data_IF_664529709601
#
_entry.id   IF_664529709601
#
_cell.length_a   1.000
_cell.length_b   1.000
_cell.length_c   1.000
_cell.angle_alpha   90.00
_cell.angle_beta   90.00
_cell.angle_gamma   90.00
#
_symmetry.space_group_name_H-M   'P 1'
#
loop_
_entity.id
_entity.type
_entity.pdbx_description
1 polymer ?
#
# COMPACT_ATOMS: atom_id res chain seq x y z
N UNK A 1 -8.54 -16.05 -15.77
CA UNK A 1 -8.09 -14.89 -16.31
C UNK A 1 -8.79 -15.57 -18.08
N UNK A 2 -9.06 -16.73 -17.69
CA UNK A 2 -10.34 -17.38 -18.62
C UNK A 2 -11.42 -16.77 -18.96
N UNK A 3 -11.89 -16.58 -17.85
CA UNK A 3 -13.28 -15.22 -17.89
C UNK A 3 -13.21 -14.26 -18.59
N UNK A 4 -12.08 -13.24 -18.16
CA UNK A 4 -11.73 -11.74 -18.64
C UNK A 4 -11.55 -11.90 -20.20
N UNK A 5 -11.02 -13.69 -20.35
CA UNK A 5 -11.12 -13.72 -22.05
C UNK A 5 -12.22 -13.51 -23.13
N UNK A 6 -13.77 -13.91 -22.76
CA UNK A 6 -14.64 -13.95 -23.11
C UNK A 6 -15.34 -12.56 -22.96
N UNK A 7 -14.71 -11.51 -22.70
CA UNK A 7 -14.86 -9.98 -22.77
C UNK A 7 -14.02 -9.19 -23.70
N UNK A 8 -12.89 -10.14 -24.15
CA UNK A 8 -12.30 -9.52 -25.13
C UNK A 8 -12.62 -8.69 -26.01
N UNK A 9 -13.59 -9.21 -26.98
CA UNK A 9 -14.29 -8.34 -27.70
C UNK A 9 -14.92 -7.30 -27.40
N UNK A 10 -15.32 -6.75 -26.63
CA UNK A 10 -15.59 -5.50 -25.84
C UNK A 10 -14.34 -4.43 -25.95
N UNK A 11 -13.15 -4.65 -25.87
CA UNK A 11 -12.12 -3.80 -26.38
C UNK A 11 -11.96 -3.05 -27.22
N UNK A 12 -13.17 -3.20 -28.28
CA UNK A 12 -13.75 -2.37 -29.86
C UNK A 12 -14.30 -0.88 -29.49
N UNK A 13 -14.72 -1.48 -28.06
CA UNK A 13 -15.75 -0.20 -27.61
C UNK A 13 -15.48 0.80 -26.43
N UNK A 14 -15.29 2.45 -26.77
CA UNK A 14 -15.01 2.84 -25.16
C UNK A 14 -15.52 2.12 -24.35
N UNK A 15 -15.38 2.00 -23.02
CA UNK A 15 -15.22 1.78 -21.23
C UNK A 15 -16.73 2.68 -20.72
N UNK A 16 -17.26 2.43 -19.97
CA UNK A 16 -18.13 3.34 -19.21
C UNK A 16 -17.43 4.58 -18.55
N UNK A 17 -17.81 5.73 -18.94
CA UNK A 17 -16.99 6.97 -18.48
C UNK A 17 -16.95 7.65 -17.13
N UNK A 18 -18.17 6.63 -16.29
CA UNK A 18 -18.42 7.34 -15.12
C UNK A 18 -18.15 5.73 -13.97
N UNK A 19 -17.75 4.75 -15.14
CA UNK A 19 -17.14 3.00 -14.26
C UNK A 19 -18.46 2.81 -13.25
N UNK A 20 -19.82 2.88 -13.62
CA UNK A 20 -20.54 2.88 -12.66
C UNK A 20 -20.81 1.90 -12.16
N UNK A 21 -20.90 0.39 -12.85
CA UNK A 21 -20.92 -1.23 -12.66
C UNK A 21 -20.25 -1.42 -11.37
N UNK A 22 -18.73 -0.92 -11.89
CA UNK A 22 -17.35 -0.75 -11.00
C UNK A 22 -17.93 -0.55 -9.44
N UNK A 23 -18.12 0.99 -9.52
CA UNK A 23 -18.31 2.18 -8.42
C UNK A 23 -19.24 1.50 -7.49
N UNK A 24 -20.47 0.84 -8.13
CA UNK A 24 -21.52 0.07 -7.37
C UNK A 24 -20.72 -0.83 -6.90
N UNK A 25 -20.72 -1.45 -7.20
CA UNK A 25 -19.46 -2.93 -6.69
C UNK A 25 -18.92 -2.95 -5.72
N UNK A 26 -17.62 -1.92 -5.73
CA UNK A 26 -16.68 -1.60 -4.83
C UNK A 26 -17.58 -1.09 -3.70
N UNK A 27 -18.41 0.26 -3.80
CA UNK A 27 -19.49 0.72 -2.66
C UNK A 27 -19.91 -0.48 -1.69
N UNK A 28 -20.68 -1.33 -2.55
CA UNK A 28 -21.31 -2.58 -1.45
C UNK A 28 -20.62 -3.57 -1.01
N UNK A 29 -19.27 -3.67 -1.54
CA UNK A 29 -18.32 -4.37 -0.79
C UNK A 29 -17.48 -3.39 0.25
N UNK A 30 -17.78 -2.49 0.37
CA UNK A 30 -17.47 -1.29 1.66
C UNK A 30 -18.04 -0.58 2.24
N UNK A 31 -19.68 -0.81 2.09
CA UNK A 31 -20.45 -0.54 3.13
C UNK A 31 -20.65 1.17 2.87
N UNK A 32 -20.10 1.85 1.78
CA UNK A 32 -20.27 3.28 1.39
C UNK A 32 -21.26 3.65 -0.05
N UNK A 33 -21.15 4.87 -0.19
CA UNK A 33 -22.20 5.23 -1.46
C UNK A 33 -21.27 5.24 -2.74
N UNK A 34 -21.83 4.85 -3.41
CA UNK A 34 -20.53 4.90 -4.47
C UNK A 34 -20.29 6.30 -5.40
N UNK A 35 -21.42 7.50 -4.58
CA UNK A 35 -20.49 8.96 -4.93
C UNK A 35 -19.37 9.16 -3.99
N UNK A 36 -19.03 7.82 -3.05
CA UNK A 36 -17.83 8.07 -2.10
C UNK A 36 -16.73 7.35 -2.74
N UNK A 37 -16.91 7.02 -3.94
CA UNK A 37 -15.98 6.10 -4.65
C UNK A 37 -15.35 6.62 -5.79
N UNK A 38 -14.11 6.91 -6.02
CA UNK A 38 -13.11 7.37 -7.00
C UNK A 38 -12.38 6.05 -7.86
N UNK A 39 -12.78 6.01 -8.95
CA UNK A 39 -11.74 4.88 -9.88
C UNK A 39 -10.55 5.12 -10.87
N UNK A 40 -9.69 5.18 -10.49
CA UNK A 40 -8.57 5.31 -11.53
C UNK A 40 -7.39 4.27 -12.58
N UNK A 41 -6.93 4.79 -13.09
CA UNK A 41 -6.01 4.05 -13.40
C UNK A 41 -4.61 3.09 -12.95
N UNK A 42 -4.92 2.78 -11.83
CA UNK A 42 -4.27 2.56 -10.30
C UNK A 42 -4.16 3.39 -9.28
N UNK A 43 -3.86 3.27 -8.30
CA UNK A 43 -3.68 4.13 -7.66
C UNK A 43 -2.81 5.09 -7.35
N UNK A 44 -1.72 4.70 -8.65
CA UNK A 44 -0.77 5.55 -8.73
C UNK A 44 -1.67 7.09 -9.87
N UNK A 45 -2.56 7.10 -10.09
CA UNK A 45 -2.86 8.10 -11.25
C UNK A 45 -3.69 8.75 -10.37
N UNK A 46 -4.41 8.24 -8.77
CA UNK A 46 -5.30 8.98 -7.89
C UNK A 46 -4.29 9.76 -7.07
N UNK A 47 -3.12 8.92 -6.99
CA UNK A 47 -1.90 9.80 -6.33
C UNK A 47 -1.65 10.98 -6.71
N UNK A 48 -1.00 11.03 -8.31
CA UNK A 48 -0.98 12.30 -8.76
C UNK A 48 -1.83 13.00 -8.54
N UNK A 49 -3.45 13.05 -9.03
CA UNK A 49 -4.21 14.59 -9.22
C UNK A 49 -4.81 14.92 -7.86
N UNK A 50 -4.74 14.07 -6.62
CA UNK A 50 -5.03 14.35 -4.89
C UNK A 50 -4.12 15.93 -5.14
N UNK A 51 -3.14 16.31 -4.62
CA UNK A 51 -2.52 17.23 -4.17
C UNK A 51 -3.46 18.24 -4.64
N UNK A 52 -3.59 18.42 -6.72
CA UNK A 52 -4.56 19.06 -7.33
C UNK A 52 -5.89 19.61 -6.73
N UNK A 53 -6.71 18.37 -6.49
CA UNK A 53 -7.84 18.08 -6.15
C UNK A 53 -8.41 18.58 -5.04
N UNK A 54 -7.63 18.62 -4.15
CA UNK A 54 -7.66 18.79 -2.87
C UNK A 54 -6.97 20.70 -2.70
N UNK A 55 -6.56 21.24 -3.27
CA UNK A 55 -5.64 22.58 -3.14
C UNK A 55 -4.30 22.32 -2.30
N UNK A 56 -3.67 21.13 -2.28
CA UNK A 56 -2.94 20.87 -1.05
C UNK A 56 -1.43 21.85 -1.97
N UNK A 57 -0.65 22.71 -0.72
CA UNK A 57 0.50 23.11 -0.87
C UNK A 57 1.53 23.04 -0.22
N UNK A 58 1.15 22.24 1.29
CA UNK A 58 1.96 21.79 1.98
C UNK A 58 1.44 20.45 2.59
N UNK A 59 2.09 19.61 2.90
CA UNK A 59 1.87 18.36 3.18
C UNK A 59 2.92 17.90 4.07
N UNK A 60 2.44 16.64 5.03
CA UNK A 60 3.74 16.24 5.74
C UNK A 60 3.74 14.69 5.52
N UNK A 61 4.62 14.19 5.43
CA UNK A 61 4.65 12.30 4.85
C UNK A 61 5.28 12.03 6.11
N UNK A 62 5.07 11.01 6.69
CA UNK A 62 5.72 9.89 7.04
C UNK A 62 6.38 8.56 6.19
N UNK A 63 8.37 9.00 6.58
CA UNK A 63 9.01 8.18 5.84
C UNK A 63 9.61 6.88 6.65
N UNK A 64 9.80 5.59 6.02
CA UNK A 64 9.39 5.17 4.61
C UNK A 64 8.60 5.06 4.21
N UNK A 65 8.81 5.50 2.76
CA UNK A 65 7.13 5.33 2.04
C UNK A 65 7.04 4.75 0.78
N UNK A 66 5.73 4.80 -0.11
CA UNK A 66 6.13 4.55 -1.31
C UNK A 66 6.73 5.93 -2.42
N UNK A 67 7.88 5.82 -2.83
CA UNK A 67 7.91 7.25 -3.58
C UNK A 67 7.77 8.03 -4.69
N UNK A 68 6.56 7.29 -4.64
CA UNK A 68 5.88 8.23 -5.66
C UNK A 68 4.90 8.98 -5.30
N UNK A 69 4.90 9.04 -3.91
CA UNK A 69 4.25 10.27 -3.60
C UNK A 69 5.16 11.31 -3.30
N UNK A 70 6.25 11.57 -3.13
CA UNK A 70 7.10 12.19 -3.25
C UNK A 70 6.97 12.95 -4.74
N UNK A 71 7.25 12.16 -5.50
CA UNK A 71 7.07 12.80 -7.35
C UNK A 71 6.01 13.32 -7.17
N UNK A 72 4.58 12.73 -6.82
CA UNK A 72 3.42 13.27 -7.38
C UNK A 72 3.27 14.12 -6.93
N UNK A 73 3.74 14.73 -5.43
CA UNK A 73 3.82 16.10 -5.02
C UNK A 73 4.82 16.88 -5.17
N UNK A 74 5.46 16.86 -5.42
CA UNK A 74 6.54 17.75 -6.02
C UNK A 74 5.96 18.24 -7.82
N UNK A 75 5.44 17.54 -8.52
CA UNK A 75 4.98 18.08 -9.80
C UNK A 75 4.19 18.93 -9.57
N UNK A 76 3.13 18.68 -8.36
CA UNK A 76 2.08 19.52 -8.24
C UNK A 76 2.82 20.71 -7.36
N UNK A 77 4.17 20.86 -7.24
CA UNK A 77 4.33 22.60 -6.78
C UNK A 77 4.24 21.97 -5.20
N UNK A 78 3.64 20.89 -4.23
CA UNK A 78 3.55 20.61 -3.10
C UNK A 78 4.64 20.34 -2.22
N UNK A 79 4.77 21.44 -0.94
CA UNK A 79 6.14 21.30 -0.22
C UNK A 79 5.74 20.08 0.44
N UNK A 80 6.90 19.15 0.65
CA UNK A 80 7.00 18.65 1.51
C UNK A 80 7.56 17.90 2.85
N UNK A 81 7.16 17.77 3.64
CA UNK A 81 7.51 18.10 5.16
C UNK A 81 8.08 16.50 5.60
N UNK A 82 9.07 16.07 5.97
CA UNK A 82 9.20 14.72 6.06
C UNK A 82 9.27 14.44 7.63
N UNK A 83 8.61 13.77 8.05
CA UNK A 83 8.83 13.07 9.00
C UNK A 83 9.84 11.61 9.19
N UNK A 84 10.54 11.81 9.59
CA UNK A 84 11.42 10.17 9.39
C UNK A 84 11.75 9.16 10.44
N UNK A 85 10.94 8.37 10.74
CA UNK A 85 10.72 7.01 11.47
C UNK A 85 11.61 5.87 11.32
N UNK A 86 12.18 5.90 12.58
CA UNK A 86 13.12 4.69 13.15
C UNK A 86 13.06 3.27 12.79
N UNK A 87 13.81 2.64 12.67
CA UNK A 87 13.93 1.07 12.83
C UNK A 87 13.88 0.48 14.37
N UNK A 88 14.05 1.38 15.25
CA UNK A 88 13.76 0.92 16.65
C UNK A 88 12.20 0.98 17.07
N UNK A 89 11.52 2.13 16.19
CA UNK A 89 9.70 2.35 16.29
C UNK A 89 9.09 1.56 15.24
N UNK A 90 9.88 -0.01 14.69
CA UNK A 90 9.13 -0.73 13.61
C UNK A 90 8.75 0.91 12.56
N UNK A 91 9.41 1.49 12.52
CA UNK A 91 8.95 2.46 11.27
C UNK A 91 7.44 2.58 11.47
N UNK A 92 7.12 3.64 12.58
CA UNK A 92 6.12 3.91 13.30
C UNK A 92 6.29 5.14 13.31
N UNK A 93 5.29 6.06 12.96
CA UNK A 93 5.61 7.31 13.30
C UNK A 93 4.54 7.43 14.89
N UNK A 94 5.11 8.14 15.51
CA UNK A 94 4.79 8.72 17.00
C UNK A 94 3.53 10.23 16.79
N UNK A 95 2.34 9.82 17.38
CA UNK A 95 1.80 11.40 17.58
C UNK A 95 2.19 12.36 18.42
N UNK A 96 3.30 12.34 18.81
CA UNK A 96 4.32 13.59 19.88
C UNK A 96 4.84 14.33 18.48
N UNK A 97 5.63 13.53 17.55
CA UNK A 97 6.39 13.96 16.43
C UNK A 97 5.34 14.50 14.82
N UNK A 98 4.10 13.60 14.93
CA UNK A 98 3.17 14.38 14.15
C UNK A 98 2.58 15.52 14.60
N UNK A 99 2.33 15.71 15.95
CA UNK A 99 1.62 16.95 16.26
C UNK A 99 2.84 17.73 16.43
N UNK A 100 3.94 18.04 16.90
CA UNK A 100 5.02 19.19 16.54
C UNK A 100 5.32 19.25 15.11
N UNK A 101 5.34 18.66 14.16
CA UNK A 101 5.41 18.38 12.99
C UNK A 101 4.92 19.57 12.69
N UNK A 102 3.29 19.22 12.25
CA UNK A 102 2.20 20.09 11.73
C UNK A 102 1.81 21.43 12.52
N UNK A 103 2.15 21.11 13.92
CA UNK A 103 1.95 22.71 14.48
C UNK A 103 3.10 23.70 14.01
N UNK A 104 4.37 22.87 13.73
CA UNK A 104 5.79 23.77 13.09
C UNK A 104 4.73 23.95 11.35
N UNK A 105 4.32 23.40 10.94
CA UNK A 105 4.64 23.70 9.29
C UNK A 105 2.87 23.71 8.90
N UNK A 106 1.62 23.92 9.87
CA UNK A 106 0.59 23.62 9.12
C UNK A 106 -0.03 23.22 7.82
N UNK A 107 0.15 22.07 7.97
CA UNK A 107 0.48 21.22 6.48
C UNK A 107 -1.30 21.31 6.41
N UNK A 108 -1.66 21.60 4.79
CA UNK A 108 -2.99 20.89 4.01
C UNK A 108 -3.50 19.42 4.22
N UNK A 109 -2.26 18.61 4.08
CA UNK A 109 -2.41 17.29 4.42
C UNK A 109 -1.81 16.20 5.10
N UNK A 110 -1.96 15.43 5.50
CA UNK A 110 -1.20 14.22 6.52
C UNK A 110 -0.96 13.08 5.60
N UNK A 111 -0.03 12.43 5.00
CA UNK A 111 -0.08 11.24 4.31
C UNK A 111 0.97 10.18 5.31
N UNK A 112 -0.12 9.14 5.52
CA UNK A 112 0.24 8.03 6.86
C UNK A 112 0.16 6.64 5.03
N UNK A 113 1.10 5.57 5.57
CA UNK A 113 0.83 4.60 4.99
C UNK A 113 0.42 3.20 6.35
N UNK A 114 -0.94 2.44 5.88
CA UNK A 114 -1.74 0.92 6.21
C UNK A 114 -2.17 0.06 5.77
N UNK A 115 -1.32 -1.44 5.77
CA UNK A 115 -0.04 -1.40 6.52
C UNK A 115 0.87 -0.54 5.66
N UNK A 116 2.19 -0.35 6.49
CA UNK A 116 3.27 0.61 6.23
C UNK A 116 3.88 -0.33 4.86
N UNK A 117 4.82 0.84 4.18
CA UNK A 117 5.64 0.48 2.99
C UNK A 117 6.88 0.91 2.88
N UNK A 118 7.96 0.24 3.40
CA UNK A 118 8.58 -0.98 3.47
C UNK A 118 8.15 -2.63 4.67
N UNK A 119 7.87 -1.81 5.92
CA UNK A 119 7.73 -2.18 6.52
C UNK A 119 6.07 -3.30 7.38
N UNK A 120 5.28 -3.26 6.72
CA UNK A 120 4.14 -3.91 6.77
C UNK A 120 3.35 -3.73 7.85
N UNK A 121 4.15 -3.01 8.93
CA UNK A 121 3.67 -2.74 10.38
C UNK A 121 2.04 -1.82 10.30
N UNK A 122 1.62 -2.28 11.13
CA UNK A 122 0.07 -1.03 11.16
C UNK A 122 0.10 -0.30 12.05
N UNK A 123 -0.52 0.98 11.66
CA UNK A 123 -0.36 2.27 12.47
C UNK A 123 -1.00 1.82 13.78
N UNK A 124 -0.27 2.47 15.10
CA UNK A 124 -0.57 2.28 16.04
C UNK A 124 -1.61 2.60 16.55
N UNK A 125 -2.90 2.28 17.58
CA UNK A 125 -3.71 3.06 17.90
C UNK A 125 -3.97 4.16 17.76
N UNK A 126 -2.86 4.54 18.53
CA UNK A 126 -2.81 5.90 19.43
C UNK A 126 -2.90 7.09 17.71
N UNK A 127 -2.06 6.52 16.86
CA UNK A 127 -1.90 7.39 15.38
C UNK A 127 -3.31 6.91 14.68
N UNK A 128 -3.69 6.44 15.01
CA UNK A 128 -5.01 5.99 14.35
C UNK A 128 -5.96 6.93 14.68
N UNK A 129 -6.36 7.06 15.90
CA UNK A 129 -7.18 7.89 16.33
C UNK A 129 -6.69 9.28 16.27
N UNK A 130 -5.78 9.43 16.68
CA UNK A 130 -4.81 11.06 15.96
C UNK A 130 -5.51 11.36 14.65
N UNK A 131 -5.60 10.62 13.60
CA UNK A 131 -5.16 11.30 12.28
C UNK A 131 -7.09 11.14 12.09
N UNK A 132 -7.73 10.58 12.73
CA UNK A 132 -9.45 10.45 12.26
C UNK A 132 -9.88 12.00 13.04
N UNK A 133 -9.29 11.79 14.44
CA UNK A 133 -9.91 13.23 15.51
C UNK A 133 -9.30 14.34 14.48
N UNK A 134 -8.03 14.81 13.95
CA UNK A 134 -7.44 15.81 13.40
C UNK A 134 -7.98 16.21 11.80
N UNK A 135 -8.64 14.85 10.58
CA UNK A 135 -8.91 15.47 9.64
C UNK A 135 -11.15 15.72 9.89
N UNK A 136 -11.37 14.79 11.26
CA UNK A 136 -12.84 15.50 11.64
C UNK A 136 -12.76 17.19 12.48
N UNK A 137 -11.68 17.26 12.68
CA UNK A 137 -11.24 18.67 13.61
C UNK A 137 -11.38 19.68 12.28
N UNK A 138 -10.98 19.19 10.65
CA UNK A 138 -10.74 20.41 9.73
C UNK A 138 -9.39 20.74 10.00
N UNK A 139 -8.50 19.96 11.04
CA UNK A 139 -6.90 20.67 10.43
C UNK A 139 -6.11 20.35 9.00
N UNK A 140 -6.51 19.43 8.64
CA UNK A 140 -5.89 18.91 7.60
C UNK A 140 -6.99 17.25 6.82
N UNK A 141 -6.49 17.30 5.71
CA UNK A 141 -6.76 15.88 4.72
C UNK A 141 -6.04 14.84 5.36
N UNK A 142 -6.55 13.75 5.83
CA UNK A 142 -5.89 12.77 6.44
C UNK A 142 -5.87 11.61 5.12
N UNK A 143 -4.57 11.61 4.45
CA UNK A 143 -4.57 10.46 3.16
C UNK A 143 -3.68 9.26 3.97
N UNK A 144 -4.71 8.09 3.53
CA UNK A 144 -4.07 6.99 4.20
C UNK A 144 -3.87 6.09 2.88
N UNK A 145 -2.88 5.51 2.76
CA UNK A 145 -2.79 4.54 1.84
C UNK A 145 -2.80 3.04 2.39
N UNK A 146 -3.77 2.70 1.88
CA UNK A 146 -3.97 1.37 2.22
C UNK A 146 -3.85 -0.03 0.59
N UNK A 147 -3.02 0.53 -0.08
CA UNK A 147 -3.09 -0.28 -1.02
C UNK A 147 -3.54 -1.74 -0.90
N UNK A 148 -2.61 -2.40 0.37
CA UNK A 148 -2.39 -3.29 1.40
C UNK A 148 -3.14 -4.22 2.42
N UNK A 149 -4.48 -3.02 2.69
CA UNK A 149 -4.80 -3.36 3.87
C UNK A 149 -6.32 -4.24 3.05
N UNK A 150 -6.62 -4.80 2.08
CA UNK A 150 -7.31 -6.17 1.68
C UNK A 150 -6.05 -7.07 2.01
N UNK A 151 -4.89 -7.75 2.58
CA UNK A 151 -4.74 -8.15 3.89
C UNK A 151 -5.08 -8.36 5.38
N UNK A 152 -5.77 -7.45 5.89
CA UNK A 152 -6.19 -7.18 7.08
C UNK A 152 -7.05 -5.82 7.27
N UNK A 153 -8.16 -6.18 6.43
CA UNK A 153 -9.15 -5.67 6.13
C UNK A 153 -10.02 -5.02 7.14
N UNK A 154 -10.22 -5.63 8.14
CA UNK A 154 -10.43 -5.44 9.88
C UNK A 154 -9.85 -4.20 10.00
N UNK A 155 -8.70 -3.97 10.15
CA UNK A 155 -7.86 -2.70 10.31
C UNK A 155 -7.95 -1.13 9.62
N UNK A 156 -8.79 -1.50 8.86
CA UNK A 156 -8.99 -0.75 7.86
C UNK A 156 -9.30 0.76 8.39
N UNK A 157 -9.26 1.60 7.61
CA UNK A 157 -10.18 2.91 8.16
C UNK A 157 -11.33 3.64 7.54
N UNK A 158 -12.03 2.80 6.88
CA UNK A 158 -13.52 2.64 5.80
C UNK A 158 -14.79 3.40 6.93
N UNK A 159 -14.26 2.62 8.43
CA UNK A 159 -15.43 2.95 9.77
C UNK A 159 -15.73 4.34 9.50
N UNK A 160 -14.40 4.87 9.47
CA UNK A 160 -14.56 6.41 9.62
C UNK A 160 -14.53 7.55 9.01
N UNK A 161 -14.75 7.36 7.53
CA UNK A 161 -15.37 7.76 6.65
C UNK A 161 -16.65 8.69 6.34
N UNK A 162 -18.03 8.53 7.29
CA UNK A 162 -19.00 8.94 7.73
C UNK A 162 -19.07 10.19 8.55
N UNK A 163 -17.66 10.17 9.61
CA UNK A 163 -17.62 10.43 10.64
C UNK A 163 -16.68 11.46 10.65
N UNK A 164 -15.41 11.75 9.34
CA UNK A 164 -14.29 12.31 8.93
C UNK A 164 -14.66 12.95 7.40
N UNK A 165 -14.80 13.55 7.22
CA UNK A 165 -15.35 14.11 5.68
C UNK A 165 -14.24 14.53 4.98
N UNK A 166 -12.74 14.60 5.65
CA UNK A 166 -11.42 15.00 5.08
C UNK A 166 -10.50 13.65 5.09
N UNK A 167 -10.89 12.85 5.54
CA UNK A 167 -10.40 11.58 5.46
C UNK A 167 -9.94 10.96 3.80
N UNK A 168 -9.13 10.37 3.52
CA UNK A 168 -9.25 10.19 1.77
C UNK A 168 -8.15 8.47 2.09
N UNK A 169 -8.96 7.28 1.79
CA UNK A 169 -8.15 6.15 1.76
C UNK A 169 -7.89 5.78 0.40
N UNK A 170 -6.66 5.71 -0.08
CA UNK A 170 -5.99 5.04 -1.44
C UNK A 170 -5.97 3.82 -1.24
N UNK A 171 -6.57 2.88 -2.18
CA UNK A 171 -7.16 1.24 -2.14
C UNK A 171 -6.49 1.02 -3.25
N UNK A 172 -6.11 -0.01 -3.63
CA UNK A 172 -5.56 -1.04 -5.31
C UNK A 172 -6.01 -2.44 -5.14
N UNK A 173 -6.36 -2.66 -6.27
CA UNK A 173 -7.25 -4.47 -6.59
C UNK A 173 -5.52 -5.06 -6.99
N UNK A 174 -4.45 -4.52 -7.38
CA UNK A 174 -3.32 -5.11 -8.21
C UNK A 174 -2.55 -5.97 -7.58
N UNK A 175 -2.76 -5.52 -5.58
CA UNK A 175 -1.87 -6.23 -5.18
C UNK A 175 -3.05 -7.93 -4.68
N UNK A 176 -4.29 -7.66 -3.90
CA UNK A 176 -4.63 -8.58 -3.32
C UNK A 176 -5.00 -10.06 -4.07
N UNK A 177 -5.90 -8.92 -5.35
CA UNK A 177 -6.38 -10.02 -6.58
C UNK A 177 -5.31 -10.59 -7.74
N UNK A 178 -3.93 -9.98 -7.52
CA UNK A 178 -2.79 -10.25 -8.65
C UNK A 178 -3.33 -10.21 -10.10
N UNK A 179 -3.41 -8.82 -10.09
CA UNK A 179 -4.07 -8.30 -11.09
C UNK A 179 -3.18 -6.67 -11.51
N UNK A 180 -1.97 -6.97 -11.50
CA UNK A 180 -1.28 -5.65 -11.30
C UNK A 180 -1.05 -5.33 -12.55
N UNK A 181 -1.70 -6.10 -14.30
CA UNK A 181 -1.62 -5.52 -15.64
C UNK A 181 -3.20 -4.97 -15.95
N UNK A 182 -3.92 -4.83 -15.13
CA UNK A 182 -5.32 -4.57 -15.39
C UNK A 182 -5.18 -2.56 -14.62
N UNK A 183 -4.44 -2.92 -14.41
CA UNK A 183 -3.84 -1.17 -13.63
C UNK A 183 -5.23 -0.08 -13.21
N UNK A 184 -5.50 -0.94 -11.96
CA UNK A 184 -6.95 -0.93 -11.68
C UNK A 184 -6.13 -0.56 -9.78
N UNK A 185 -6.89 0.83 -9.28
CA UNK A 185 -6.83 1.51 -8.20
C UNK A 185 -8.39 2.19 -7.48
N UNK A 186 -8.76 2.63 -6.66
CA UNK A 186 -9.72 3.47 -6.12
C UNK A 186 -9.07 4.37 -4.96
N UNK A 187 -10.48 5.51 -4.77
CA UNK A 187 -10.31 6.13 -3.41
C UNK A 187 -12.30 5.77 -2.91
N UNK A 188 -11.75 5.99 -1.71
CA UNK A 188 -12.79 5.96 -0.51
C UNK A 188 -12.42 6.97 -0.18
N UNK A 189 -13.44 8.02 0.31
CA UNK A 189 -13.69 9.22 0.71
C UNK A 189 -15.33 10.11 0.71
N UNK A 190 -14.85 11.33 1.28
CA UNK A 190 -16.31 11.90 1.14
C UNK A 190 -16.82 12.09 0.04
N UNK A 191 -18.44 12.70 -0.53
CA UNK A 191 -18.66 12.66 -1.80
C UNK A 191 -18.05 14.00 -2.55
N UNK A 192 -17.46 15.26 -1.59
CA UNK A 192 -17.11 16.24 -1.80
C UNK A 192 -15.67 15.98 -2.59
N UNK A 193 -14.63 15.11 -1.88
CA UNK A 193 -13.70 15.08 -2.55
C UNK A 193 -13.88 14.36 -3.54
N UNK A 194 -14.73 13.24 -3.82
CA UNK A 194 -14.61 12.20 -4.87
C UNK A 194 -15.65 13.54 -5.80
N UNK A 195 -15.96 13.82 -5.92
CA UNK A 195 -16.61 15.00 -7.11
C UNK A 195 -15.16 15.74 -7.69
N UNK A 196 -14.39 16.22 -6.85
CA UNK A 196 -13.05 17.31 -6.89
C UNK A 196 -12.35 16.06 -7.50
N UNK A 197 -12.24 15.20 -7.54
CA UNK A 197 -10.86 14.54 -7.36
C UNK A 197 -11.66 13.44 -9.21
N UNK A 198 -12.67 13.31 -9.67
CA UNK A 198 -13.25 13.02 -10.36
C UNK A 198 -12.82 13.88 -11.63
N UNK A 199 -13.36 14.91 -11.47
CA UNK A 199 -13.25 15.99 -12.31
C UNK A 199 -11.69 15.96 -13.41
N UNK A 200 -10.74 15.58 -12.09
CA UNK A 200 -9.31 15.70 -12.71
C UNK A 200 -9.06 14.61 -13.76
N UNK A 201 -9.43 13.52 -12.98
CA UNK A 201 -9.57 12.15 -14.07
C UNK A 201 -9.75 12.24 -15.33
N UNK A 202 -8.76 12.17 -16.41
CA UNK A 202 -8.83 12.14 -17.75
C UNK A 202 -10.25 10.98 -18.63
N UNK A 203 -11.12 11.43 -18.77
CA UNK A 203 -12.32 10.56 -19.59
C UNK A 203 -10.98 9.50 -20.40
N UNK A 204 -12.44 7.89 -19.80
CA UNK A 204 -11.66 6.75 -20.34
C UNK A 204 -10.49 6.28 -19.76
N UNK A 205 -10.02 6.67 -18.62
CA UNK A 205 -8.46 6.53 -17.86
C UNK A 205 -8.75 5.03 -17.56
N UNK A 206 -9.86 4.44 -17.44
CA UNK A 206 -9.91 2.87 -16.78
C UNK A 206 -10.53 2.52 -18.08
N UNK A 207 -9.72 1.23 -18.82
CA UNK A 207 -9.99 0.50 -19.42
C UNK A 207 -11.37 -0.51 -19.34
N UNK A 208 -11.48 -0.99 -20.02
CA UNK A 208 -13.31 -2.09 -20.67
C UNK A 208 -12.46 -3.41 -19.99
N UNK A 209 -11.17 -3.86 -19.84
CA UNK A 209 -10.95 -5.13 -19.61
C UNK A 209 -10.92 -4.79 -17.77
N UNK A 210 -10.21 -3.66 -17.15
CA UNK A 210 -10.04 -3.13 -16.14
C UNK A 210 -11.51 -3.16 -15.15
N UNK A 211 -12.14 -2.46 -15.60
CA UNK A 211 -13.88 -2.42 -15.09
C UNK A 211 -14.30 -3.43 -15.22
N UNK A 212 -14.37 -4.47 -16.02
CA UNK A 212 -15.07 -5.94 -15.80
C UNK A 212 -14.54 -6.86 -15.00
N UNK A 213 -13.04 -6.87 -15.04
CA UNK A 213 -12.58 -7.61 -14.08
C UNK A 213 -11.72 -7.05 -12.99
N UNK A 214 -12.36 -6.08 -12.69
CA UNK A 214 -12.03 -5.23 -11.17
C UNK A 214 -13.93 -6.01 -10.65
N UNK A 215 -15.01 -5.67 -11.51
CA UNK A 215 -16.20 -6.02 -10.77
C UNK A 215 -16.16 -8.00 -10.73
N UNK A 216 -15.62 -8.66 -11.18
CA UNK A 216 -15.60 -9.97 -11.38
C UNK A 216 -14.67 -10.46 -10.27
N UNK A 217 -13.22 -9.63 -10.21
CA UNK A 217 -13.10 -9.76 -8.60
C UNK A 217 -13.64 -9.72 -7.53
N UNK A 218 -14.07 -8.73 -7.53
CA UNK A 218 -14.67 -8.25 -6.53
C UNK A 218 -16.22 -9.40 -5.56
N UNK A 219 -16.32 -10.26 -6.67
CA UNK A 219 -17.21 -11.35 -6.45
C UNK A 219 -17.09 -12.36 -6.00
N UNK A 220 -15.61 -12.33 -6.26
CA UNK A 220 -15.01 -13.76 -6.00
C UNK A 220 -14.77 -14.05 -3.82
N UNK A 221 -15.57 -14.37 -3.23
CA UNK A 221 -15.37 -14.76 -2.00
C UNK A 221 -14.97 -15.72 -1.74
N UNK A 222 -15.18 -17.05 -1.80
CA UNK A 222 -13.93 -17.82 -2.03
C UNK A 222 -12.51 -17.85 -2.27
N UNK A 223 -11.94 -16.82 -2.92
CA UNK A 223 -10.94 -16.61 -3.37
C UNK A 223 -10.35 -15.45 -2.46
N UNK A 224 -11.01 -14.62 -2.04
CA UNK A 224 -10.54 -13.83 -1.04
C UNK A 224 -10.46 -14.77 0.35
N UNK A 225 -11.36 -15.30 0.81
CA UNK A 225 -11.26 -16.27 2.08
C UNK A 225 -9.54 -16.76 2.07
N UNK A 226 -9.83 -17.82 1.17
CA UNK A 226 -8.43 -19.25 1.02
C UNK A 226 -7.85 -17.94 0.51
N UNK A 227 -7.75 -16.40 -0.18
CA UNK A 227 -6.44 -15.76 0.12
C UNK A 227 -5.80 -15.05 1.21
N UNK A 228 -6.79 -15.03 2.44
CA UNK A 228 -6.51 -14.36 3.15
C UNK A 228 -5.96 -15.30 4.21
N UNK A 229 -6.23 -16.50 4.55
CA UNK A 229 -6.08 -17.54 5.24
C UNK A 229 -4.60 -17.94 4.92
N UNK A 230 -4.54 -18.28 3.41
CA UNK A 230 -3.09 -18.54 2.85
C UNK A 230 -2.02 -17.69 2.85
N UNK A 231 -2.09 -16.42 2.78
CA UNK A 231 -1.20 -15.43 3.02
C UNK A 231 -1.21 -14.95 4.50
N UNK A 232 -1.83 -15.00 5.89
CA UNK A 232 -1.70 -15.08 6.89
C UNK A 232 -0.56 -16.11 7.32
N UNK A 233 -1.22 -17.27 7.07
CA UNK A 233 -0.57 -18.70 7.43
C UNK A 233 1.04 -18.65 6.65
N UNK A 234 1.03 -18.60 5.81
CA UNK A 234 2.77 -18.57 5.00
C UNK A 234 3.09 -17.03 5.57
N UNK A 235 2.78 -16.10 6.09
CA UNK A 235 3.27 -14.75 6.60
C UNK A 235 3.84 -15.34 7.71
N UNK A 236 3.11 -16.00 8.46
CA UNK A 236 3.61 -16.46 10.16
C UNK A 236 4.97 -17.10 10.25
N UNK A 237 4.64 -18.38 8.74
CA UNK A 237 5.29 -19.88 8.58
C UNK A 237 7.27 -19.16 8.62
N UNK A 238 6.64 -17.76 7.43
CA UNK A 238 8.14 -17.47 7.06
C UNK A 238 8.63 -16.55 7.66
N UNK A 239 8.03 -15.61 8.54
CA UNK A 239 8.38 -14.70 9.74
C UNK A 239 9.35 -15.47 10.81
N UNK A 240 8.41 -16.39 10.89
CA UNK A 240 9.57 -17.49 12.08
C UNK A 240 10.31 -18.12 11.49
N UNK A 241 10.45 -18.70 10.79
CA UNK A 241 11.90 -19.16 9.96
C UNK A 241 13.09 -18.49 9.84
N UNK A 242 12.55 -16.91 8.99
CA UNK A 242 13.49 -16.29 8.92
C UNK A 242 13.92 -15.45 10.22
N UNK A 243 13.07 -15.39 11.39
CA UNK A 243 13.61 -14.88 12.68
C UNK A 243 14.43 -15.61 13.70
N UNK A 244 14.77 -17.30 12.80
CA UNK A 244 15.52 -18.62 13.70
C UNK A 244 16.70 -18.10 13.14
N UNK A 245 16.94 -17.19 11.47
CA UNK A 245 18.37 -17.30 11.56
C UNK A 245 18.97 -16.00 12.23
N UNK A 246 20.43 -16.39 12.86
CA UNK A 246 21.05 -15.62 13.68
C UNK A 246 21.68 -14.31 12.43
N UNK A 247 20.98 -13.33 12.82
CA UNK A 247 21.20 -11.82 11.81
C UNK A 247 20.27 -11.15 10.90
N UNK A 248 19.46 -12.00 11.32
CA UNK A 248 17.89 -11.72 10.42
C UNK A 248 16.86 -10.90 11.65
N UNK A 249 16.66 -9.96 11.41
CA UNK A 249 15.74 -9.52 11.97
C UNK A 249 14.02 -9.22 11.53
N UNK A 250 13.08 -9.56 11.29
CA UNK A 250 11.85 -9.85 10.85
C UNK A 250 10.54 -8.51 11.55
N UNK A 251 10.41 -7.75 11.21
CA UNK A 251 9.90 -6.73 11.21
C UNK A 251 8.29 -7.43 10.94
N UNK A 252 7.18 -7.20 12.54
CA UNK A 252 5.85 -7.75 12.41
C UNK A 252 5.24 -6.96 10.50
N UNK A 253 4.32 -7.79 10.20
CA UNK A 253 3.60 -7.29 8.85
C UNK A 253 2.32 -7.96 9.14
N UNK A 254 1.27 -6.95 8.45
CA UNK A 254 -0.07 -7.69 8.70
C UNK A 254 -0.58 -7.45 6.59
N UNK A 255 0.95 -7.46 5.86
CA UNK A 255 0.85 -7.42 4.24
C UNK A 255 0.88 -8.95 3.90
N UNK A 256 0.61 -9.07 2.24
CA UNK A 256 1.41 -9.95 2.00
C UNK A 256 3.09 -10.37 1.91
N UNK A 257 4.13 -9.41 2.18
CA UNK A 257 5.19 -9.04 2.26
C UNK A 257 5.50 -9.16 4.13
N UNK A 258 7.29 -9.59 3.91
CA UNK A 258 8.03 -9.01 5.16
C UNK A 258 8.97 -8.41 4.93
N UNK A 259 9.53 -7.54 6.11
CA UNK A 259 10.58 -6.43 6.07
C UNK A 259 11.32 -7.06 6.83
N UNK A 260 12.77 -7.38 6.20
CA UNK A 260 14.01 -8.09 7.00
C UNK A 260 15.30 -7.34 7.14
N UNK A 261 15.74 -7.29 8.59
CA UNK A 261 16.47 -6.61 8.09
C UNK A 261 17.76 -7.16 8.85
N UNK A 262 19.15 -6.85 8.03
CA UNK A 262 20.03 -7.62 8.06
C UNK A 262 21.52 -7.22 9.48
N UNK A 263 21.90 -7.94 9.64
CA UNK A 263 22.80 -7.53 10.97
C UNK A 263 24.30 -6.96 10.27
N UNK A 264 25.20 -6.18 11.13
CA UNK A 264 25.77 -5.14 10.25
C UNK A 264 27.10 -6.46 9.74
N UNK A 265 27.29 -7.61 10.88
CA UNK A 265 28.22 -8.34 10.13
C UNK A 265 28.00 -9.20 8.97
N UNK A 266 26.69 -9.12 8.62
CA UNK A 266 26.22 -9.79 6.89
C UNK A 266 26.40 -8.88 6.19
N UNK A 267 26.57 -8.97 5.01
CA UNK A 267 26.79 -8.38 3.75
C UNK A 267 25.10 -7.56 3.56
N UNK A 268 25.54 -6.49 2.42
CA UNK A 268 24.49 -5.68 2.50
C UNK A 268 22.90 -6.18 1.72
N UNK A 269 21.77 -5.91 1.48
CA UNK A 269 20.57 -6.09 1.32
C UNK A 269 20.82 -6.47 -0.09
N UNK A 270 21.91 -5.70 -1.27
CA UNK A 270 22.00 -5.95 -2.20
C UNK A 270 22.65 -7.02 -3.07
N UNK A 271 23.54 -7.06 -2.08
CA UNK A 271 24.61 -8.65 -2.27
C UNK A 271 23.55 -10.15 -1.93
N UNK A 272 22.45 -10.05 -0.84
CA UNK A 272 21.81 -10.87 -0.35
C UNK A 272 20.81 -11.28 -1.64
N UNK A 273 20.22 -10.12 -2.23
CA UNK A 273 19.69 -10.04 -3.56
C UNK A 273 20.20 -10.61 -4.73
N UNK A 274 21.39 -10.15 -5.17
CA UNK A 274 22.17 -10.57 -5.97
C UNK A 274 22.65 -12.23 -6.01
N UNK A 275 22.44 -12.23 -4.66
CA UNK A 275 22.79 -14.00 -4.53
C UNK A 275 21.77 -15.01 -4.98
N UNK A 276 20.47 -14.07 -4.11
CA UNK A 276 19.47 -15.16 -4.09
C UNK A 276 18.94 -14.98 -5.96
N UNK A 277 19.27 -14.01 -6.56
CA UNK A 277 19.02 -13.85 -8.00
C UNK A 277 19.59 -15.05 -8.45
N UNK A 278 20.73 -15.05 -8.24
CA UNK A 278 21.74 -15.85 -9.14
C UNK A 278 21.97 -17.44 -8.92
N UNK A 279 21.60 -17.68 -7.97
CA UNK A 279 20.92 -19.03 -7.21
C UNK A 279 20.02 -19.50 -7.32
N UNK A 280 18.72 -19.09 -6.40
CA UNK A 280 17.96 -19.63 -6.78
C UNK A 280 16.59 -18.92 -7.75
N UNK A 281 16.88 -17.80 -8.69
CA UNK A 281 16.44 -17.63 -9.67
C UNK A 281 15.45 -16.27 -8.72
N UNK A 282 15.05 -16.05 -7.67
CA UNK A 282 13.77 -15.24 -6.64
C UNK A 282 14.43 -13.83 -7.01
N UNK A 283 13.73 -13.06 -7.70
CA UNK A 283 13.93 -11.81 -7.32
C UNK A 283 13.50 -10.95 -5.79
N UNK A 284 14.42 -10.96 -5.07
CA UNK A 284 13.99 -10.41 -3.59
C UNK A 284 13.82 -8.66 -3.75
N UNK A 285 13.03 -7.92 -3.40
CA UNK A 285 13.56 -6.29 -3.32
C UNK A 285 14.44 -5.43 -2.29
N UNK A 286 15.37 -5.26 -2.63
CA UNK A 286 16.44 -4.37 -1.95
C UNK A 286 15.63 -2.86 -1.80
N UNK A 287 15.97 -2.66 -0.22
CA UNK A 287 14.87 -1.58 0.31
C UNK A 287 16.21 0.13 0.46
N UNK A 288 17.25 -0.42 -0.19
CA UNK A 288 17.99 0.94 -0.02
C UNK A 288 17.55 2.17 -0.77
N UNK A 289 16.67 2.32 -1.58
CA UNK A 289 16.13 3.42 -2.32
C UNK A 289 15.13 3.38 -1.75
N UNK A 290 14.18 3.00 -0.41
CA UNK A 290 13.45 3.59 0.03
C UNK A 290 14.10 5.02 1.37
N UNK A 291 13.35 5.76 1.26
CA UNK A 291 14.41 7.02 1.83
C UNK A 291 14.60 6.60 3.67
N UNK A 292 15.50 6.50 4.60
CA UNK A 292 15.36 6.27 5.80
C UNK A 292 15.48 4.92 6.37
N UNK A 293 15.89 4.07 5.25
CA UNK A 293 15.68 2.48 5.19
C UNK A 293 17.43 2.07 5.42
N UNK A 294 17.65 2.45 4.64
CA UNK A 294 19.78 2.12 4.57
C UNK A 294 19.36 0.70 3.90
N UNK A 295 20.82 0.06 3.49
CA UNK A 295 21.19 -1.07 2.83
C UNK A 295 21.03 -1.93 3.23
N UNK A 296 21.05 -2.45 4.87
CA UNK A 296 20.20 -3.91 5.20
C UNK A 296 18.83 -4.06 5.12
N UNK A 297 18.15 -3.91 4.64
CA UNK A 297 16.81 -4.04 4.82
C UNK A 297 16.48 -4.66 3.25
N UNK A 298 15.72 -5.86 3.41
CA UNK A 298 15.48 -6.43 2.42
C UNK A 298 13.93 -6.75 2.22
N UNK A 299 12.79 -6.58 1.27
CA UNK A 299 10.98 -7.24 1.55
C UNK A 299 11.01 -8.29 0.59
N UNK A 300 10.26 -8.87 1.47
CA UNK A 300 10.43 -10.39 0.54
C UNK A 300 8.88 -10.89 0.93
N UNK A 301 8.09 -10.99 -0.56
CA UNK A 301 6.54 -11.29 -0.79
C UNK A 301 6.57 -13.09 -0.61
N UNK A 302 5.14 -12.66 0.23
CA UNK A 302 4.75 -13.74 0.83
C UNK A 302 4.07 -14.72 -0.21
N UNK A 303 4.64 -15.91 -0.70
CA UNK A 303 4.16 -16.78 -2.06
C UNK A 303 3.52 -18.18 -1.16
N UNK A 304 3.44 -18.85 -2.48
CA UNK A 304 3.43 -20.09 -1.73
C UNK A 304 3.97 -21.15 -0.92
N UNK A 305 3.93 -22.31 -0.55
CA UNK A 305 4.23 -22.57 0.87
C UNK A 305 6.05 -22.97 -0.08
N UNK A 306 5.89 -24.12 -1.22
CA UNK A 306 7.37 -24.59 -1.98
C UNK A 306 8.10 -22.73 -2.04
N UNK A 307 7.43 -22.31 -2.74
CA UNK A 307 8.33 -21.01 -3.32
C UNK A 307 9.13 -20.45 -2.15
N UNK A 308 7.89 -20.50 -0.75
CA UNK A 308 8.82 -19.63 0.74
C UNK A 308 9.67 -20.47 1.47
N UNK A 309 9.77 -21.84 0.89
CA UNK A 309 10.55 -23.21 1.75
C UNK A 309 11.91 -22.59 0.23
N UNK A 310 11.79 -22.31 -0.43
CA UNK A 310 12.69 -22.36 -1.29
C UNK A 310 13.78 -20.75 -1.13
N UNK A 311 12.95 -20.16 -1.08
CA UNK A 311 13.58 -18.42 -0.52
C UNK A 311 14.39 -18.89 0.57
N UNK A 312 13.74 -19.48 1.89
CA UNK A 312 14.13 -19.86 2.93
C UNK A 312 15.36 -20.38 2.80
N UNK A 313 15.56 -21.00 2.54
CA UNK A 313 16.47 -22.14 2.13
C UNK A 313 18.17 -21.58 1.80
N UNK A 314 17.49 -20.44 0.85
CA UNK A 314 18.66 -20.27 0.08
C UNK A 314 19.17 -19.05 0.67
N UNK A 315 18.40 -18.41 1.47
CA UNK A 315 18.68 -17.53 2.44
C UNK A 315 19.78 -17.93 3.59
N UNK A 316 19.16 -18.70 4.27
CA UNK A 316 19.76 -19.91 5.40
C UNK A 316 21.28 -20.26 4.81
N UNK A 317 21.39 -20.54 3.17
CA UNK A 317 22.15 -20.93 3.06
C UNK A 317 23.39 -19.73 2.96
N UNK A 318 23.21 -18.43 2.69
CA UNK A 318 23.58 -17.49 2.19
C UNK A 318 24.41 -16.62 4.19
N UNK A 319 23.27 -16.85 4.58
CA UNK A 319 23.75 -16.58 6.11
C UNK A 319 24.81 -17.65 6.63
N UNK A 320 24.79 -18.58 7.05
CA UNK A 320 25.32 -19.70 6.81
C UNK A 320 27.13 -19.49 6.56
N UNK A 321 27.13 -19.06 5.10
CA UNK A 321 28.37 -19.03 4.47
C UNK A 321 28.89 -17.74 4.88
N UNK A 322 28.09 -16.62 5.77
CA UNK A 322 28.94 -15.80 6.01
C UNK A 322 28.94 -15.64 7.45
N UNK A 323 28.52 -16.77 8.43
CA UNK A 323 28.31 -16.64 9.81
C UNK A 323 29.70 -17.20 10.21
N UNK A 324 31.04 -16.41 10.68
CA UNK A 324 32.14 -17.25 11.25
C UNK A 324 31.83 -17.97 12.21
#
# INVERSE_FOLDING_TARGET
MEELARYFHRVQHYPDIVNRALKDDLARLHGVSPTQVVVGNGSTELIYWLPKALGIEDAVIALPTFGEYGKAFEIQGVRLHKLMTSRENDFQPEVRELDALCEKVSPQAVLLTHPGSPSGTLLSPAVREWIVRKSREKGFYGIIDEVFVDFCEEDSFKEFLETSPRLVLIRSMTKFYGVPGLRLGYLLTSREIADAADRLIPPWSVNTLAQIGGSYCLRQEDYRERTLSAAKTERETLAKRLGSLEGCRVYPGAANYLLVELADWLPTAGALRDHILAVEKILIRDCSSFEGVGDRHVRIAVRLPEQNRRLFEGIAGWVRAHSR
#
